data_IF_602471334042
#
_entry.id   IF_602471334042
#
_cell.length_a   1.000
_cell.length_b   1.000
_cell.length_c   1.000
_cell.angle_alpha   90.00
_cell.angle_beta   90.00
_cell.angle_gamma   90.00
#
_symmetry.space_group_name_H-M   'P 1'
#
loop_
_entity.id
_entity.type
_entity.pdbx_description
1 polymer ?
#
# COMPACT_ATOMS: atom_id res chain seq x y z
N UNK A 1 -26.33 -30.77 2.55
CA UNK A 1 -24.65 -30.11 2.12
C UNK A 1 -24.07 -30.03 3.88
N UNK A 2 -23.21 -30.61 3.74
CA UNK A 2 -22.24 -29.99 4.72
C UNK A 2 -21.46 -29.10 4.40
N UNK A 3 -21.34 -28.08 4.19
CA UNK A 3 -20.01 -26.81 3.84
C UNK A 3 -18.67 -27.11 4.54
N UNK A 4 -17.74 -28.00 3.66
CA UNK A 4 -16.08 -27.47 4.07
C UNK A 4 -16.50 -26.58 4.42
N UNK A 5 -16.04 -26.54 5.98
CA UNK A 5 -15.92 -24.74 6.56
C UNK A 5 -13.67 -24.70 6.79
N UNK A 6 -13.58 -23.62 5.56
CA UNK A 6 -12.53 -23.47 5.37
C UNK A 6 -12.04 -22.20 6.82
N UNK A 7 -10.64 -22.97 7.35
CA UNK A 7 -10.49 -21.78 8.19
C UNK A 7 -9.21 -21.01 7.93
N UNK A 8 -9.44 -19.63 7.62
CA UNK A 8 -8.10 -19.18 7.55
C UNK A 8 -7.23 -18.62 8.57
N UNK A 9 -6.40 -18.98 8.83
CA UNK A 9 -4.96 -18.85 10.09
C UNK A 9 -4.01 -18.14 8.86
N UNK A 10 -3.42 -17.31 9.96
CA UNK A 10 -1.97 -16.49 10.01
C UNK A 10 -1.56 -16.18 10.98
N UNK A 11 0.23 -16.37 10.79
CA UNK A 11 1.18 -16.33 11.34
C UNK A 11 2.30 -14.92 11.78
N UNK A 12 2.02 -14.25 13.03
CA UNK A 12 2.80 -12.91 13.02
C UNK A 12 4.25 -13.45 13.48
N UNK A 13 5.39 -12.80 12.93
CA UNK A 13 6.69 -13.13 13.85
C UNK A 13 7.01 -12.01 13.68
N UNK A 14 8.41 -12.20 14.71
CA UNK A 14 9.44 -10.82 14.45
C UNK A 14 10.45 -11.24 13.37
N UNK A 15 10.96 -10.88 12.50
CA UNK A 15 11.78 -11.01 11.60
C UNK A 15 13.20 -10.34 12.73
N UNK A 16 14.46 -11.15 12.10
CA UNK A 16 15.40 -10.60 12.68
C UNK A 16 16.29 -11.02 11.26
N UNK A 17 16.81 -9.06 11.51
CA UNK A 17 17.28 -8.32 10.16
C UNK A 17 18.47 -7.98 10.25
N UNK A 18 19.48 -7.77 9.55
CA UNK A 18 21.09 -6.82 9.74
C UNK A 18 20.43 -5.50 9.53
N UNK A 19 21.43 -4.57 9.61
CA UNK A 19 21.15 -3.24 9.26
C UNK A 19 21.32 -2.56 7.85
N UNK A 20 21.56 -3.46 7.04
CA UNK A 20 21.16 -3.17 5.83
C UNK A 20 19.66 -3.39 5.00
N UNK A 21 19.33 -5.01 5.15
CA UNK A 21 18.00 -5.22 5.30
C UNK A 21 17.37 -4.10 6.05
N UNK A 22 17.50 -3.99 7.35
CA UNK A 22 16.48 -2.83 8.35
C UNK A 22 16.85 -1.77 7.26
N UNK A 23 17.43 -1.24 6.96
CA UNK A 23 17.90 0.13 5.88
C UNK A 23 16.98 0.07 4.77
N UNK A 24 17.01 -0.91 3.98
CA UNK A 24 16.24 -1.36 2.90
C UNK A 24 14.77 -1.44 3.47
N UNK A 25 13.78 -2.02 4.41
CA UNK A 25 12.76 -2.25 4.90
C UNK A 25 12.70 -0.44 5.05
N UNK A 26 13.00 0.18 5.71
CA UNK A 26 12.96 1.71 5.63
C UNK A 26 12.80 2.30 4.74
N UNK A 27 13.89 2.14 3.83
CA UNK A 27 13.11 2.68 2.19
C UNK A 27 11.85 2.20 1.52
N UNK A 28 11.34 1.17 1.79
CA UNK A 28 10.21 0.96 1.28
C UNK A 28 9.20 1.51 2.38
N UNK A 29 9.27 1.45 3.26
CA UNK A 29 8.15 2.06 3.91
C UNK A 29 8.43 3.74 3.84
N UNK A 30 9.32 4.47 3.71
CA UNK A 30 8.79 6.03 3.32
C UNK A 30 8.35 5.90 1.99
N UNK A 31 8.74 4.95 0.45
CA UNK A 31 8.58 4.89 -0.43
C UNK A 31 7.02 4.88 -0.30
N UNK A 32 6.41 3.80 0.21
CA UNK A 32 5.25 3.65 0.56
C UNK A 32 4.17 4.94 0.68
N UNK A 33 5.18 5.29 1.83
CA UNK A 33 4.10 6.78 2.07
C UNK A 33 3.76 8.02 1.14
N UNK A 34 5.51 8.07 0.90
CA UNK A 34 5.61 8.96 -0.01
C UNK A 34 4.51 8.61 -1.37
N UNK A 35 4.28 7.61 -1.93
CA UNK A 35 3.22 7.02 -3.09
C UNK A 35 1.97 7.29 -2.63
N UNK A 36 1.82 7.06 -1.59
CA UNK A 36 0.42 7.06 -0.98
C UNK A 36 -0.13 8.79 -0.27
N UNK A 37 0.50 9.56 -0.58
CA UNK A 37 0.37 11.03 -0.04
C UNK A 37 0.58 11.81 -1.11
N UNK A 38 0.93 11.40 -2.35
CA UNK A 38 1.26 11.71 -4.04
C UNK A 38 -0.16 11.98 -4.22
N UNK A 39 -0.43 10.13 -4.35
CA UNK A 39 -1.89 10.07 -5.06
C UNK A 39 -2.69 10.29 -4.28
N UNK A 40 -2.73 10.64 -3.30
CA UNK A 40 -4.07 11.04 -2.13
C UNK A 40 -4.35 12.48 -2.73
N UNK A 41 -3.38 13.54 -2.68
CA UNK A 41 -2.89 14.60 -3.13
C UNK A 41 -3.79 14.92 -4.86
N UNK A 42 -3.28 13.93 -5.46
CA UNK A 42 -3.52 14.33 -6.76
C UNK A 42 -5.24 14.32 -6.78
N UNK A 43 -6.28 12.58 -5.93
CA UNK A 43 -7.15 12.09 -5.95
C UNK A 43 -7.98 13.46 -5.12
N UNK A 44 -7.73 14.27 -4.09
CA UNK A 44 -7.60 15.29 -3.44
C UNK A 44 -8.46 16.22 -4.83
N UNK A 45 -7.51 16.56 -5.30
CA UNK A 45 -7.24 17.70 -6.20
C UNK A 45 -8.44 17.57 -7.38
N UNK A 46 -8.50 16.02 -8.15
CA UNK A 46 -9.64 15.77 -8.88
C UNK A 46 -10.67 15.82 -8.42
N UNK A 47 -11.44 15.32 -6.93
CA UNK A 47 -12.54 15.80 -6.31
C UNK A 47 -13.00 17.17 -6.13
N UNK A 48 -12.09 17.91 -5.94
CA UNK A 48 -12.67 19.36 -6.01
C UNK A 48 -12.75 19.64 -7.22
N UNK A 49 -12.48 19.01 -8.19
CA UNK A 49 -12.82 19.64 -9.28
C UNK A 49 -14.30 18.95 -10.09
N UNK A 50 -14.84 17.98 -8.92
CA UNK A 50 -16.06 17.38 -10.06
C UNK A 50 -15.43 16.10 -10.31
N UNK A 51 -14.25 15.75 -10.29
CA UNK A 51 -14.30 14.51 -11.59
C UNK A 51 -14.23 13.48 -10.30
N UNK A 52 -14.15 12.03 -10.63
CA UNK A 52 -13.99 10.78 -9.89
C UNK A 52 -12.50 10.39 -9.82
N UNK A 53 -12.50 9.61 -8.73
CA UNK A 53 -11.47 9.00 -8.12
C UNK A 53 -10.97 8.11 -9.48
N UNK A 54 -9.44 8.34 -9.71
CA UNK A 54 -8.99 7.61 -10.58
C UNK A 54 -8.99 6.25 -9.56
N UNK A 55 -9.10 4.56 -10.66
CA UNK A 55 -8.94 3.55 -9.90
C UNK A 55 -7.50 3.22 -10.16
N UNK A 56 -7.28 1.74 -9.32
CA UNK A 56 -5.97 0.98 -9.01
C UNK A 56 -5.23 1.16 -10.59
N UNK A 57 -5.84 0.50 -11.57
CA UNK A 57 -5.20 0.71 -13.08
C UNK A 57 -4.54 1.75 -13.40
N UNK A 58 -5.37 3.07 -13.49
CA UNK A 58 -4.81 4.49 -13.77
C UNK A 58 -3.86 4.96 -12.89
N UNK A 59 -4.18 4.68 -11.60
CA UNK A 59 -2.99 5.05 -10.60
C UNK A 59 -1.45 4.24 -10.80
N UNK A 60 -2.08 3.08 -11.21
CA UNK A 60 -0.50 2.16 -11.57
C UNK A 60 0.35 3.07 -12.98
N UNK A 61 -0.33 3.40 -14.00
CA UNK A 61 0.00 3.60 -15.19
C UNK A 61 0.47 5.43 -14.99
N UNK A 62 0.02 5.97 -13.94
CA UNK A 62 0.81 7.36 -13.58
C UNK A 62 1.81 6.92 -12.91
N UNK A 63 2.10 5.66 -12.03
CA UNK A 63 3.53 5.71 -10.75
C UNK A 63 4.66 5.40 -11.78
N UNK A 64 4.68 4.42 -13.01
CA UNK A 64 5.25 5.02 -14.08
C UNK A 64 6.28 5.45 -14.39
N UNK A 65 5.25 7.18 -14.49
CA UNK A 65 6.22 8.18 -14.89
C UNK A 65 6.31 8.35 -13.83
N UNK A 66 5.90 8.44 -12.83
CA UNK A 66 6.41 9.23 -11.12
C UNK A 66 7.91 8.53 -11.01
N UNK A 67 7.86 7.53 -11.33
CA UNK A 67 9.38 6.50 -11.26
C UNK A 67 10.27 7.40 -12.07
N UNK A 68 9.71 7.57 -12.99
CA UNK A 68 10.94 8.71 -13.94
C UNK A 68 11.31 10.47 -13.31
N UNK A 69 10.58 10.68 -12.35
CA UNK A 69 10.88 12.13 -12.20
C UNK A 69 11.54 11.50 -10.35
N UNK A 70 11.12 10.72 -9.91
CA UNK A 70 11.21 10.19 -8.25
C UNK A 70 12.08 9.16 -8.61
N UNK A 71 13.70 9.28 -8.50
CA UNK A 71 14.36 7.83 -8.77
C UNK A 71 14.49 6.58 -7.76
N UNK A 72 14.53 7.62 -6.43
CA UNK A 72 14.69 6.90 -5.30
C UNK A 72 13.19 5.66 -5.02
N UNK A 73 12.07 5.98 -5.88
CA UNK A 73 10.81 4.75 -6.05
C UNK A 73 11.30 3.61 -6.95
N UNK A 74 12.84 3.61 -7.70
CA UNK A 74 13.05 2.72 -8.27
C UNK A 74 14.00 1.76 -7.77
N UNK A 75 14.80 2.31 -5.98
CA UNK A 75 15.42 1.56 -5.49
C UNK A 75 14.36 0.72 -4.40
N UNK A 76 13.23 0.59 -4.71
CA UNK A 76 12.05 -0.34 -3.89
C UNK A 76 10.95 -0.91 -4.87
N UNK A 77 10.87 -2.23 -4.49
CA UNK A 77 10.11 -3.33 -4.85
C UNK A 77 8.77 -2.81 -5.34
N UNK A 78 8.41 -2.64 -7.10
CA UNK A 78 7.50 -2.18 -7.36
C UNK A 78 6.06 -2.90 -6.75
N UNK A 79 5.91 -3.68 -6.46
CA UNK A 79 5.04 -4.72 -6.03
C UNK A 79 4.47 -4.00 -4.59
N UNK A 80 5.75 -3.30 -3.89
CA UNK A 80 4.99 -3.05 -2.71
C UNK A 80 4.34 -1.13 -3.13
N UNK A 81 4.89 -1.16 -4.09
CA UNK A 81 4.00 0.50 -4.42
C UNK A 81 2.86 0.42 -4.74
N UNK A 82 2.91 -0.47 -5.75
CA UNK A 82 1.42 -1.21 -6.27
C UNK A 82 0.55 -1.75 -5.09
N UNK A 83 0.62 -2.63 -4.28
CA UNK A 83 -0.25 -2.92 -2.99
C UNK A 83 -0.05 -1.31 -2.43
N UNK A 84 0.57 -0.46 -2.07
CA UNK A 84 0.12 0.46 -1.68
C UNK A 84 -1.23 1.84 -2.49
N UNK A 85 -0.62 1.62 -3.44
CA UNK A 85 -1.84 1.98 -4.44
C UNK A 85 -3.06 1.46 -4.50
N UNK A 86 -3.33 -0.06 -4.35
CA UNK A 86 -4.53 -1.01 -4.24
C UNK A 86 -4.88 -0.59 -2.83
N UNK A 87 -4.30 -0.22 -2.12
CA UNK A 87 -5.06 0.09 -0.27
C UNK A 87 -5.31 1.26 -0.32
N UNK A 88 -4.86 2.06 -1.07
CA UNK A 88 -5.71 3.82 -1.52
C UNK A 88 -6.96 3.81 -2.36
N UNK A 89 -6.94 3.04 -3.39
CA UNK A 89 -8.23 2.35 -4.19
C UNK A 89 -9.57 2.10 -3.39
N UNK A 90 -8.98 0.77 -2.58
CA UNK A 90 -9.54 0.32 -1.63
C UNK A 90 -10.46 1.52 -0.47
N UNK A 91 -9.35 1.87 0.03
CA UNK A 91 -9.92 3.27 0.45
C UNK A 91 -11.26 4.38 0.17
N UNK A 92 -10.94 4.31 -0.87
CA UNK A 92 -11.87 5.62 -1.31
C UNK A 92 -13.05 5.03 -1.67
N UNK A 93 -12.94 3.36 -2.41
CA UNK A 93 -14.21 2.35 -2.24
C UNK A 93 -14.90 1.96 -1.03
N UNK A 94 -14.15 1.78 -0.17
CA UNK A 94 -14.70 1.92 1.15
C UNK A 94 -15.67 2.77 2.28
N UNK A 95 -14.79 4.21 1.57
CA UNK A 95 -15.46 5.83 2.48
C UNK A 95 -16.78 5.81 1.43
N UNK A 96 -16.78 5.13 -0.01
CA UNK A 96 -17.89 5.95 -0.99
C UNK A 96 -18.92 4.88 -0.31
N UNK A 97 -18.86 3.18 -0.26
CA UNK A 97 -19.26 2.88 0.22
C UNK A 97 -20.42 3.00 1.34
N UNK A 98 -21.57 2.70 1.43
CA UNK A 98 -23.04 3.48 2.15
C UNK A 98 -22.98 2.17 2.99
N UNK A 99 -23.05 0.92 3.06
CA UNK A 99 -22.93 0.14 3.98
C UNK A 99 -22.08 -0.19 4.76
N UNK A 100 -20.59 0.73 4.41
CA UNK A 100 -19.69 1.14 5.44
C UNK A 100 -19.62 2.27 6.53
N UNK A 101 -20.77 2.73 6.65
CA UNK A 101 -20.66 3.75 8.07
C UNK A 101 -19.78 4.29 8.81
N UNK A 102 -18.68 3.55 9.23
CA UNK A 102 -17.54 4.03 9.88
C UNK A 102 -16.39 3.80 9.34
N UNK A 103 -16.83 3.63 8.04
CA UNK A 103 -15.60 3.98 7.05
C UNK A 103 -15.50 5.43 6.57
N UNK A 104 -14.19 6.40 6.38
CA UNK A 104 -13.82 7.47 6.20
C UNK A 104 -12.84 8.28 4.94
N UNK A 105 -13.28 9.03 4.60
CA UNK A 105 -12.00 9.20 3.38
C UNK A 105 -10.54 9.08 3.92
N UNK A 106 -9.77 8.62 2.79
CA UNK A 106 -8.54 8.49 3.28
C UNK A 106 -7.84 9.52 3.37
N UNK A 107 -6.78 10.01 4.44
CA UNK A 107 -5.84 10.97 4.67
C UNK A 107 -4.41 10.79 4.40
N UNK A 108 -3.51 11.59 4.46
CA UNK A 108 -2.33 12.09 4.74
C UNK A 108 -1.49 11.26 5.84
N UNK A 109 -0.87 10.33 5.53
CA UNK A 109 -0.08 9.52 6.40
C UNK A 109 1.29 10.69 6.71
N UNK A 110 1.41 10.68 8.13
CA UNK A 110 2.46 11.21 8.85
C UNK A 110 3.64 10.39 9.32
N UNK A 111 4.70 10.45 9.29
CA UNK A 111 5.87 9.53 9.93
C UNK A 111 5.64 9.21 11.44
N UNK A 112 4.96 9.98 11.91
CA UNK A 112 4.96 10.05 13.50
C UNK A 112 3.62 9.24 13.79
N UNK A 113 2.80 9.29 12.82
CA UNK A 113 1.35 8.37 13.28
C UNK A 113 1.11 7.35 12.37
N UNK A 114 2.04 7.25 11.31
CA UNK A 114 1.03 6.03 10.85
C UNK A 114 2.29 4.90 10.72
N UNK A 115 0.93 3.56 10.52
CA UNK A 115 2.75 2.32 10.75
C UNK A 115 3.32 2.31 9.50
N UNK A 116 4.82 2.45 9.95
CA UNK A 116 5.41 2.21 8.98
C UNK A 116 5.77 0.49 8.28
N UNK A 117 4.54 0.55 7.58
CA UNK A 117 4.27 -1.01 7.01
C UNK A 117 4.17 -1.23 5.35
N UNK A 118 4.80 -1.90 4.96
CA UNK A 118 4.37 -2.21 3.50
C UNK A 118 4.33 -3.76 3.09
N UNK A 119 3.44 -4.48 2.07
CA UNK A 119 2.94 -5.76 2.31
C UNK A 119 3.57 -6.36 1.10
N UNK A 120 4.26 -7.13 0.98
CA UNK A 120 4.59 -8.39 -0.44
C UNK A 120 3.56 -9.30 -0.78
N UNK A 121 3.09 -9.82 -1.87
CA UNK A 121 2.03 -10.69 -2.29
C UNK A 121 3.01 -12.03 -3.28
N UNK A 122 2.61 -12.98 -2.32
CA UNK A 122 3.52 -14.31 -3.33
C UNK A 122 4.92 -13.87 -3.56
N UNK A 123 6.00 -13.54 -2.92
CA UNK A 123 7.06 -13.71 -2.90
C UNK A 123 8.12 -14.58 -1.73
N UNK A 124 7.54 -15.17 -0.88
CA UNK A 124 8.44 -15.21 0.11
C UNK A 124 8.41 -16.64 0.76
N UNK A 125 9.27 -17.53 0.74
CA UNK A 125 9.04 -18.90 0.90
C UNK A 125 9.99 -19.08 2.41
N UNK A 126 8.98 -19.55 3.11
CA UNK A 126 9.45 -20.23 4.42
C UNK A 126 10.38 -21.63 4.57
N UNK A 127 11.74 -21.31 5.09
CA UNK A 127 12.69 -22.62 4.81
C UNK A 127 12.78 -22.36 6.23
N UNK A 128 12.02 -23.30 7.11
CA UNK A 128 11.96 -23.70 8.59
C UNK A 128 11.83 -22.59 9.24
N UNK A 129 13.06 -21.50 10.18
CA UNK A 129 12.97 -20.46 10.54
C UNK A 129 13.93 -19.01 9.82
N UNK A 130 13.23 -18.97 8.73
CA UNK A 130 13.79 -18.11 7.39
C UNK A 130 12.64 -18.07 6.08
N UNK A 131 12.62 -16.34 5.98
CA UNK A 131 11.55 -16.40 5.46
C UNK A 131 12.50 -15.44 3.79
#
# INVERSE_FOLDING_TARGET
MIQNMKILRAFKFRLKVDEEQQSDFWKQAGACRFVWNLFLKRQQYRLKRGHYVENYATMCLHLTQVKKHFTFLKEVDSTVLQQTLKDLDKAYKDAFDKTQPNKRMPVTKKRSKCNNGFRYTGRFKVEGRRV
#
